data_IF_802296985483
#
_entry.id   IF_802296985483
#
_cell.length_a   1.000
_cell.length_b   1.000
_cell.length_c   1.000
_cell.angle_alpha   90.00
_cell.angle_beta   90.00
_cell.angle_gamma   90.00
#
_symmetry.space_group_name_H-M   'P 1'
#
loop_
_entity.id
_entity.type
_entity.pdbx_description
1 polymer ?
#
# COMPACT_ATOMS: atom_id res chain seq x y z
N UNK A 1 -13.77 -11.31 -11.68
CA UNK A 1 -13.88 -11.54 -10.78
C UNK A 1 -14.51 -10.25 -10.48
N UNK A 2 -15.52 -10.73 -9.48
CA UNK A 2 -15.91 -9.61 -9.38
C UNK A 2 -15.75 -9.41 -7.83
N UNK A 3 -15.67 -7.66 -7.73
CA UNK A 3 -14.92 -7.20 -6.09
C UNK A 3 -15.92 -7.45 -5.39
N UNK A 4 -15.86 -8.32 -3.85
CA UNK A 4 -16.49 -8.63 -3.28
C UNK A 4 -15.75 -7.53 -1.72
N UNK A 5 -16.67 -6.23 -1.71
CA UNK A 5 -16.23 -4.72 -0.74
C UNK A 5 -16.40 -5.15 0.75
N UNK A 6 -17.02 -6.24 0.96
CA UNK A 6 -17.05 -7.05 2.11
C UNK A 6 -16.13 -8.13 2.56
N UNK A 7 -14.94 -8.67 1.87
CA UNK A 7 -14.40 -9.19 1.87
C UNK A 7 -13.22 -8.81 2.83
N UNK A 8 -12.88 -9.44 3.99
CA UNK A 8 -11.82 -9.02 5.13
C UNK A 8 -10.58 -9.67 4.87
N UNK A 9 -9.95 -10.26 3.55
CA UNK A 9 -9.05 -11.54 3.79
C UNK A 9 -9.33 -12.93 3.89
N UNK A 10 -8.64 -14.03 3.36
CA UNK A 10 -8.38 -15.22 3.13
C UNK A 10 -8.52 -15.60 5.38
N UNK A 11 -7.76 -15.54 6.00
CA UNK A 11 -7.72 -15.76 7.22
C UNK A 11 -8.33 -15.53 7.81
N UNK A 12 -9.48 -14.32 7.40
CA UNK A 12 -10.66 -14.11 8.37
C UNK A 12 -11.31 -15.12 7.51
N UNK A 13 -11.74 -15.27 6.95
CA UNK A 13 -12.35 -16.26 6.08
C UNK A 13 -12.30 -17.74 6.20
N UNK A 14 -11.26 -18.17 6.79
CA UNK A 14 -10.49 -19.27 6.90
C UNK A 14 -11.07 -19.40 8.75
N UNK A 15 -10.73 -18.62 9.16
CA UNK A 15 -11.20 -18.32 10.84
C UNK A 15 -12.64 -18.60 11.14
N UNK A 16 -13.21 -17.88 10.13
CA UNK A 16 -15.08 -17.62 10.28
C UNK A 16 -15.47 -19.58 9.21
N UNK A 17 -14.98 -20.08 8.52
CA UNK A 17 -14.92 -21.73 8.55
C UNK A 17 -14.72 -22.44 9.61
N UNK A 18 -13.40 -22.29 10.02
CA UNK A 18 -13.20 -23.36 11.49
C UNK A 18 -13.90 -23.22 12.31
N UNK A 19 -14.65 -22.09 12.46
CA UNK A 19 -15.38 -21.44 14.07
C UNK A 19 -17.16 -22.22 13.50
N UNK A 20 -16.90 -22.17 12.19
CA UNK A 20 -18.85 -23.10 11.94
C UNK A 20 -18.44 -24.55 11.67
N UNK A 21 -17.26 -24.89 11.89
CA UNK A 21 -16.71 -26.27 11.84
C UNK A 21 -16.11 -27.20 12.72
N UNK A 22 -15.90 -26.34 14.05
CA UNK A 22 -15.48 -26.36 15.14
C UNK A 22 -16.72 -26.39 16.23
N UNK A 23 -17.86 -25.87 15.74
CA UNK A 23 -19.10 -25.87 16.78
C UNK A 23 -20.15 -26.95 16.11
N UNK A 24 -20.07 -27.86 16.14
CA UNK A 24 -21.29 -28.61 16.49
C UNK A 24 -21.49 -28.71 18.31
N UNK A 25 -20.13 -28.17 19.30
CA UNK A 25 -20.30 -28.14 20.96
C UNK A 25 -19.17 -27.49 21.40
N UNK A 26 -19.73 -26.42 21.88
CA UNK A 26 -19.52 -25.21 22.77
C UNK A 26 -18.88 -24.00 22.18
N UNK A 27 -19.47 -22.88 22.59
CA UNK A 27 -19.14 -21.54 22.72
C UNK A 27 -18.78 -20.48 21.99
N UNK A 28 -19.38 -19.96 21.39
CA UNK A 28 -19.27 -18.38 21.17
C UNK A 28 -20.61 -17.64 21.30
N UNK A 29 -20.58 -16.80 21.52
CA UNK A 29 -21.95 -15.94 22.48
C UNK A 29 -23.16 -15.84 21.72
N UNK A 30 -23.08 -15.84 20.14
CA UNK A 30 -24.01 -15.74 18.84
C UNK A 30 -23.28 -16.59 18.01
N UNK A 31 -22.99 -18.01 18.18
CA UNK A 31 -21.88 -18.30 16.82
C UNK A 31 -22.70 -19.10 16.06
N UNK A 32 -23.13 -18.13 14.86
CA UNK A 32 -23.86 -18.59 13.20
C UNK A 32 -25.16 -19.32 13.60
N UNK A 33 -25.60 -20.04 14.30
CA UNK A 33 -26.84 -21.06 14.69
C UNK A 33 -27.67 -19.95 14.27
N UNK A 34 -29.22 -19.99 13.75
CA UNK A 34 -29.90 -19.24 13.48
C UNK A 34 -31.22 -19.67 14.73
N UNK A 35 -30.57 -20.76 16.03
CA UNK A 35 -30.87 -21.14 16.94
C UNK A 35 -30.62 -21.44 18.04
N UNK A 36 -31.03 -21.38 19.19
CA UNK A 36 -29.99 -21.47 20.35
C UNK A 36 -30.91 -21.96 21.11
N UNK A 37 -30.70 -23.45 22.22
CA UNK A 37 -31.26 -24.53 23.06
C UNK A 37 -30.98 -23.42 24.00
N UNK A 38 -32.24 -23.13 24.58
CA UNK A 38 -31.92 -23.09 25.80
C UNK A 38 -32.87 -22.98 27.16
N UNK A 39 -32.52 -23.52 28.45
CA UNK A 39 -33.33 -24.02 29.45
C UNK A 39 -33.96 -22.69 30.34
N UNK A 40 -35.46 -23.08 30.26
CA UNK A 40 -36.27 -21.64 30.78
C UNK A 40 -37.29 -22.29 31.80
N UNK A 41 -37.37 -21.89 33.26
CA UNK A 41 -38.44 -22.71 33.69
C UNK A 41 -38.71 -24.40 33.73
N UNK A 42 -37.07 -25.27 33.48
CA UNK A 42 -37.11 -26.28 33.23
C UNK A 42 -37.84 -26.58 32.19
N UNK A 43 -37.72 -26.18 31.54
CA UNK A 43 -38.22 -26.78 29.68
C UNK A 43 -36.74 -26.13 28.63
N UNK A 44 -36.62 -27.01 28.11
CA UNK A 44 -35.94 -26.62 26.67
C UNK A 44 -36.75 -25.62 25.55
N UNK A 45 -36.14 -24.21 25.76
CA UNK A 45 -36.87 -23.45 24.17
C UNK A 45 -35.83 -23.11 23.18
N UNK A 46 -36.67 -23.12 22.60
CA UNK A 46 -34.91 -22.80 21.22
C UNK A 46 -35.12 -21.21 21.25
N UNK A 47 -34.33 -20.28 20.90
CA UNK A 47 -34.45 -19.15 20.60
C UNK A 47 -33.91 -19.07 19.52
N UNK A 48 -34.81 -18.19 18.13
CA UNK A 48 -34.33 -18.40 17.03
C UNK A 48 -33.66 -16.55 16.97
N UNK A 49 -32.83 -15.95 16.22
CA UNK A 49 -32.51 -14.78 15.60
C UNK A 49 -33.64 -14.27 14.97
N UNK A 50 -34.28 -13.46 15.55
CA UNK A 50 -35.29 -12.56 15.07
C UNK A 50 -34.98 -11.66 13.47
N UNK A 51 -36.50 -11.85 12.55
CA UNK A 51 -35.97 -11.28 11.26
C UNK A 51 -35.88 -9.95 11.41
N UNK A 52 -35.78 -8.66 12.59
CA UNK A 52 -35.27 -7.86 12.43
C UNK A 52 -33.66 -7.69 13.29
N UNK A 53 -33.03 -8.40 13.40
CA UNK A 53 -31.50 -8.88 13.41
C UNK A 53 -30.90 -8.95 12.68
N UNK A 54 -31.33 -10.38 11.10
CA UNK A 54 -31.05 -10.31 9.95
C UNK A 54 -31.10 -8.95 9.09
N UNK A 55 -32.16 -8.97 8.94
CA UNK A 55 -32.20 -7.12 8.36
C UNK A 55 -31.53 -6.07 9.44
N UNK A 56 -31.15 -5.89 10.27
CA UNK A 56 -30.53 -4.99 11.16
C UNK A 56 -28.89 -5.45 10.29
N UNK A 57 -28.33 -6.62 9.85
CA UNK A 57 -27.37 -6.80 9.83
C UNK A 57 -27.01 -7.09 8.35
N UNK A 58 -27.94 -7.21 7.75
CA UNK A 58 -27.92 -6.94 6.12
C UNK A 58 -27.90 -5.53 6.09
N UNK A 59 -29.07 -5.06 6.46
CA UNK A 59 -28.83 -3.08 6.24
C UNK A 59 -27.70 -2.52 6.62
N UNK A 60 -26.69 -2.77 7.61
CA UNK A 60 -26.00 -2.45 8.15
C UNK A 60 -24.41 -3.04 7.10
N UNK A 61 -24.53 -4.14 6.37
CA UNK A 61 -23.48 -4.66 5.47
C UNK A 61 -23.85 -3.82 3.98
N UNK A 62 -24.89 -3.53 3.65
CA UNK A 62 -25.48 -2.47 3.01
C UNK A 62 -25.08 -1.06 3.13
N UNK A 63 -25.24 -0.79 3.79
CA UNK A 63 -24.65 1.10 4.62
C UNK A 63 -23.34 0.75 4.53
N UNK A 64 -22.38 -0.16 4.67
CA UNK A 64 -21.21 -0.06 4.22
C UNK A 64 -20.89 -0.34 3.14
N UNK A 65 -21.63 -1.50 2.52
CA UNK A 65 -21.32 -1.57 1.01
C UNK A 65 -21.25 0.12 0.17
N UNK A 66 -22.53 0.82 0.50
CA UNK A 66 -23.08 1.81 0.33
C UNK A 66 -21.87 2.84 0.44
N UNK A 67 -21.12 3.04 1.76
CA UNK A 67 -20.24 3.71 1.79
C UNK A 67 -18.96 3.39 1.06
N UNK A 68 -18.65 2.26 0.90
CA UNK A 68 -17.35 2.24 -0.42
C UNK A 68 -17.72 2.34 -1.49
N UNK A 69 -18.78 2.32 -1.94
CA UNK A 69 -19.54 2.65 -3.73
C UNK A 69 -19.29 4.14 -3.63
N UNK A 70 -19.84 5.06 -3.07
CA UNK A 70 -19.30 6.64 -2.70
C UNK A 70 -17.78 7.04 -2.63
N UNK A 71 -17.15 6.05 -2.17
CA UNK A 71 -15.41 5.81 -2.67
C UNK A 71 -15.03 5.66 -3.93
N UNK A 72 -15.67 4.79 -5.00
CA UNK A 72 -15.25 4.12 -6.38
C UNK A 72 -14.82 5.47 -7.33
N UNK A 73 -13.52 5.73 -7.52
CA UNK A 73 -13.06 6.91 -8.28
C UNK A 73 -13.38 6.57 -10.37
N UNK A 74 -13.65 5.32 -10.45
CA UNK A 74 -13.69 4.83 -11.61
C UNK A 74 -14.52 2.97 -11.39
N UNK A 75 -15.55 3.13 -11.87
CA UNK A 75 -16.34 1.76 -11.39
C UNK A 75 -15.78 0.61 -12.59
N UNK A 76 -14.98 1.12 -13.56
CA UNK A 76 -14.62 -0.05 -14.19
C UNK A 76 -12.81 -0.57 -14.04
N UNK A 77 -12.35 0.09 -12.91
CA UNK A 77 -11.37 -0.34 -12.67
C UNK A 77 -11.54 -0.56 -11.06
N UNK A 78 -11.08 -2.33 -10.82
CA UNK A 78 -11.49 -2.89 -10.05
C UNK A 78 -10.51 -2.55 -8.63
N UNK A 79 -9.49 -1.62 -8.81
CA UNK A 79 -8.61 -1.47 -7.50
C UNK A 79 -9.53 0.06 -7.15
N UNK A 80 -10.00 0.57 -8.01
CA UNK A 80 -10.81 1.44 -7.43
C UNK A 80 -11.82 0.83 -6.29
N UNK A 81 -12.34 0.23 -5.98
CA UNK A 81 -13.24 -0.64 -5.18
C UNK A 81 -12.44 -0.60 -3.59
N UNK A 82 -11.17 -0.86 -3.76
CA UNK A 82 -10.34 -0.41 -2.71
C UNK A 82 -9.68 -0.11 -2.60
N UNK A 83 -8.89 1.46 -2.72
CA UNK A 83 -8.56 2.17 -2.88
C UNK A 83 -7.13 1.92 -2.12
N UNK A 84 -7.11 2.27 -0.72
CA UNK A 84 -6.41 1.70 0.25
C UNK A 84 -6.01 -0.10 0.79
N UNK A 85 -6.77 -0.64 -0.23
CA UNK A 85 -6.70 -2.00 0.28
C UNK A 85 -6.86 -2.59 -0.95
N UNK A 86 -5.52 -2.24 -1.84
CA UNK A 86 -5.45 -3.32 -3.11
C UNK A 86 -4.84 -4.65 -3.02
N UNK A 87 -4.40 -4.98 -1.64
CA UNK A 87 -4.03 -6.67 -1.17
C UNK A 87 -5.21 -7.10 -1.50
N UNK A 88 -6.56 -6.74 -1.36
CA UNK A 88 -8.00 -7.29 -1.18
C UNK A 88 -8.12 -7.91 -2.24
N UNK A 89 -8.17 -7.44 -3.35
CA UNK A 89 -8.66 -7.95 -4.34
C UNK A 89 -7.29 -9.13 -4.95
N UNK A 90 -5.93 -8.86 -4.73
CA UNK A 90 -4.98 -10.60 -5.00
C UNK A 90 -5.42 -11.39 -3.99
N UNK A 91 -5.57 -10.71 -2.81
CA UNK A 91 -6.26 -11.85 -1.70
C UNK A 91 -7.57 -12.50 -2.10
N UNK A 92 -8.58 -11.52 -2.13
CA UNK A 92 -9.83 -12.68 -3.11
C UNK A 92 -9.95 -13.48 -4.15
N UNK A 93 -8.51 -13.17 -4.87
CA UNK A 93 -8.56 -14.00 -6.49
C UNK A 93 -7.85 -14.99 -6.26
N UNK A 94 -7.08 -15.08 -5.23
CA UNK A 94 -6.41 -15.93 -4.13
C UNK A 94 -6.98 -17.14 -3.38
N UNK A 95 -8.26 -16.63 -2.81
CA UNK A 95 -9.17 -17.63 -2.43
C UNK A 95 -10.12 -18.07 -2.87
N UNK A 96 -10.57 -17.42 -3.85
CA UNK A 96 -11.61 -17.53 -4.90
C UNK A 96 -10.84 -18.76 -5.68
N UNK A 97 -9.91 -18.90 -5.83
CA UNK A 97 -8.90 -19.96 -7.30
C UNK A 97 -8.05 -21.39 -6.10
N UNK A 98 -8.65 -21.55 -4.64
CA UNK A 98 -7.69 -22.53 -3.95
C UNK A 98 -6.28 -22.23 -3.71
N UNK A 99 -6.13 -21.16 -4.15
CA UNK A 99 -4.33 -20.91 -3.64
C UNK A 99 -4.18 -20.71 -1.89
N UNK A 100 -4.72 -21.18 -0.97
CA UNK A 100 -5.11 -20.99 0.56
C UNK A 100 -5.33 -22.34 1.00
N UNK A 101 -6.13 -23.61 -0.47
CA UNK A 101 -6.36 -24.47 0.25
C UNK A 101 -4.97 -25.63 1.23
N UNK A 102 -5.71 -25.86 1.96
CA UNK A 102 -4.60 -27.03 3.21
C UNK A 102 -3.44 -26.06 3.63
N UNK A 103 -3.84 -24.72 3.77
CA UNK A 103 -2.63 -23.92 4.46
C UNK A 103 -3.33 -23.71 5.64
N UNK A 104 -2.74 -23.34 6.35
CA UNK A 104 -3.32 -23.16 8.10
C UNK A 104 -3.34 -21.48 8.23
N UNK A 105 -3.91 -20.71 9.46
CA UNK A 105 -4.51 -19.56 9.36
C UNK A 105 -2.67 -18.94 9.50
N UNK A 106 -2.36 -19.31 9.67
CA UNK A 106 -1.12 -18.44 9.70
C UNK A 106 -0.08 -18.52 8.48
N UNK A 107 0.25 -19.50 7.81
CA UNK A 107 0.13 -19.41 6.52
C UNK A 107 -0.50 -18.40 6.08
N UNK A 108 -1.64 -19.00 6.04
CA UNK A 108 -2.62 -17.43 5.11
C UNK A 108 -2.35 -16.07 5.17
N UNK A 109 -2.36 -15.79 6.86
CA UNK A 109 -1.57 -14.01 7.16
C UNK A 109 -0.26 -14.33 6.81
N UNK A 110 0.67 -14.98 6.75
CA UNK A 110 2.12 -14.71 6.00
C UNK A 110 1.81 -13.96 4.78
N UNK A 111 1.02 -14.92 3.74
CA UNK A 111 1.10 -14.72 2.59
C UNK A 111 0.00 -12.99 2.42
N UNK A 112 -0.92 -13.02 3.20
CA UNK A 112 -1.60 -11.65 2.72
C UNK A 112 -0.59 -10.31 3.53
N UNK A 113 0.41 -10.69 4.15
CA UNK A 113 0.67 -9.92 5.17
C UNK A 113 1.37 -9.22 4.10
N UNK A 114 2.28 -10.11 3.39
CA UNK A 114 3.49 -10.33 2.18
C UNK A 114 2.45 -9.03 1.08
N UNK A 115 1.04 -9.21 0.94
CA UNK A 115 0.63 -8.47 -0.31
C UNK A 115 0.48 -7.38 0.37
N UNK A 116 0.05 -7.36 1.72
CA UNK A 116 0.12 -5.90 2.17
C UNK A 116 1.30 -5.26 1.52
N UNK A 117 2.10 -5.32 2.51
CA UNK A 117 3.34 -4.99 2.47
C UNK A 117 4.11 -4.76 1.16
N UNK A 118 3.86 -5.44 0.59
CA UNK A 118 3.82 -4.94 -1.35
C UNK A 118 3.28 -3.82 -2.20
N UNK A 119 1.52 -3.59 -1.17
CA UNK A 119 0.58 -2.82 -2.03
C UNK A 119 0.87 -1.22 -1.32
N UNK A 120 0.84 -1.37 0.21
CA UNK A 120 0.85 -0.62 1.24
C UNK A 120 1.66 0.51 0.62
N UNK A 121 2.55 0.71 0.07
CA UNK A 121 3.54 2.03 0.08
C UNK A 121 2.94 3.12 -1.05
N UNK A 122 1.69 2.56 -1.96
CA UNK A 122 0.87 3.62 -2.51
C UNK A 122 0.09 4.48 -1.90
N UNK A 123 -0.55 4.13 -1.08
CA UNK A 123 -1.25 4.53 0.03
C UNK A 123 -0.93 5.79 0.33
N UNK A 124 0.01 5.80 0.77
CA UNK A 124 0.82 7.16 1.02
C UNK A 124 0.88 8.31 0.10
N UNK A 125 0.34 8.29 -1.09
CA UNK A 125 0.27 9.20 -2.15
C UNK A 125 -0.85 10.44 -1.74
N UNK A 126 -1.96 10.15 -1.10
CA UNK A 126 -2.79 10.64 -0.06
C UNK A 126 -2.96 10.87 1.19
N UNK A 127 -2.73 11.75 2.00
CA UNK A 127 -2.53 12.03 3.55
C UNK A 127 -4.10 12.40 3.69
N UNK A 128 -4.38 13.33 3.04
CA UNK A 128 -5.67 14.21 3.50
C UNK A 128 -7.32 13.96 3.80
N UNK A 129 -7.17 12.15 3.05
CA UNK A 129 -8.53 11.01 3.57
C UNK A 129 -8.09 10.79 4.75
N UNK A 130 -9.09 10.85 6.18
CA UNK A 130 -8.70 10.38 7.16
C UNK A 130 -8.49 8.50 7.18
N UNK A 131 -8.03 8.26 6.93
CA UNK A 131 -7.60 6.68 6.30
C UNK A 131 -8.45 5.13 7.41
N UNK A 132 -8.92 4.76 6.65
CA UNK A 132 -9.86 3.62 7.50
C UNK A 132 -9.23 2.82 8.15
N UNK A 133 -9.31 3.02 9.39
CA UNK A 133 -8.79 1.93 10.32
C UNK A 133 -8.47 0.69 9.87
N UNK A 134 -7.29 0.22 9.35
CA UNK A 134 -6.91 -1.11 9.54
C UNK A 134 -7.24 -1.62 10.92
N UNK A 135 -8.27 -2.78 11.21
CA UNK A 135 -8.24 -2.90 12.92
C UNK A 135 -6.92 -4.54 12.91
N UNK A 136 -6.86 -4.93 11.85
CA UNK A 136 -5.74 -6.21 11.92
C UNK A 136 -4.68 -5.38 11.46
N UNK A 137 -4.09 -4.86 10.22
CA UNK A 137 -2.57 -4.47 9.64
C UNK A 137 -1.74 -3.75 10.35
N UNK A 138 -2.05 -3.14 12.00
CA UNK A 138 -1.39 -2.33 12.53
C UNK A 138 -0.70 -1.26 11.56
N UNK A 139 -1.18 -0.88 10.64
CA UNK A 139 -0.74 0.05 9.51
C UNK A 139 -0.46 1.62 10.43
N UNK A 140 1.18 1.75 11.00
CA UNK A 140 1.56 3.02 11.37
C UNK A 140 1.20 4.06 10.40
N UNK A 141 0.30 4.91 11.77
CA UNK A 141 -0.17 6.18 10.44
C UNK A 141 0.74 6.64 9.53
N UNK A 142 0.29 6.80 8.23
CA UNK A 142 1.09 7.53 7.46
C UNK A 142 1.29 8.97 7.49
N UNK A 143 2.90 9.12 8.41
CA UNK A 143 3.36 10.41 8.69
C UNK A 143 3.69 11.24 7.32
N UNK A 144 3.70 10.84 6.14
CA UNK A 144 5.08 11.48 4.92
C UNK A 144 4.04 10.79 4.08
N UNK A 145 4.29 11.89 2.73
CA UNK A 145 3.51 10.93 1.64
C UNK A 145 4.96 11.35 0.96
N UNK A 146 5.02 10.28 0.07
CA UNK A 146 6.18 9.99 -0.71
C UNK A 146 6.20 11.14 -1.94
N UNK A 147 7.66 11.12 -1.77
CA UNK A 147 8.25 12.08 -2.91
C UNK A 147 7.64 11.43 -4.25
N UNK A 148 7.86 12.08 -5.41
CA UNK A 148 7.96 11.97 -6.88
C UNK A 148 8.60 10.86 -7.40
N UNK A 149 9.69 10.93 -6.97
CA UNK A 149 10.87 10.01 -6.99
C UNK A 149 10.90 8.67 -6.46
N UNK A 150 10.23 8.74 -4.94
CA UNK A 150 9.73 7.69 -4.28
C UNK A 150 8.67 6.67 -4.82
N UNK A 151 7.09 7.49 -5.17
CA UNK A 151 6.18 7.21 -5.81
C UNK A 151 6.20 6.23 -7.23
N UNK A 152 7.12 6.79 -8.22
CA UNK A 152 7.85 6.05 -9.26
C UNK A 152 8.64 4.76 -8.65
N UNK A 153 9.19 4.59 -7.80
CA UNK A 153 9.96 3.52 -7.46
C UNK A 153 9.13 2.81 -6.84
N UNK A 154 8.28 2.68 -5.64
CA UNK A 154 7.85 2.22 -4.97
C UNK A 154 6.33 1.27 -6.25
N UNK A 155 5.91 2.63 -7.12
CA UNK A 155 5.20 1.50 -7.92
C UNK A 155 6.26 0.48 -8.59
N UNK A 156 7.00 0.89 -9.65
CA UNK A 156 7.86 -0.23 -9.84
C UNK A 156 8.32 -1.56 -9.35
N UNK A 157 8.55 -0.96 -8.05
CA UNK A 157 9.48 -1.97 -6.98
C UNK A 157 7.80 -3.27 -6.71
N UNK A 158 6.89 -2.45 -6.54
CA UNK A 158 5.63 -3.25 -5.97
C UNK A 158 5.07 -4.46 -7.48
N UNK A 159 5.45 -3.58 -8.23
CA UNK A 159 4.55 -4.18 -9.60
C UNK A 159 5.91 -5.54 -9.72
N UNK A 160 6.98 -5.35 -9.82
CA UNK A 160 8.20 -6.53 -9.67
C UNK A 160 8.23 -7.85 -8.61
N UNK A 161 7.38 -6.98 -7.74
CA UNK A 161 7.63 -7.71 -6.11
C UNK A 161 6.06 -9.07 -6.57
N UNK A 162 5.18 -8.26 -7.05
CA UNK A 162 3.73 -9.27 -7.33
C UNK A 162 4.15 -9.99 -8.72
N UNK A 163 4.93 -9.69 -9.44
CA UNK A 163 5.40 -10.87 -10.50
C UNK A 163 5.90 -11.72 -10.03
N UNK A 164 7.17 -11.54 -8.68
CA UNK A 164 7.81 -12.88 -8.18
C UNK A 164 6.57 -13.45 -7.33
N UNK A 165 6.01 -12.63 -6.46
CA UNK A 165 5.04 -13.64 -5.98
C UNK A 165 4.25 -14.47 -6.89
N UNK A 166 3.70 -14.28 -7.70
CA UNK A 166 2.86 -14.90 -8.94
C UNK A 166 3.88 -16.26 -8.99
N UNK A 167 5.06 -15.81 -9.40
CA UNK A 167 6.52 -17.01 -9.97
C UNK A 167 6.19 -18.56 -8.57
N UNK A 168 6.29 -17.41 -7.47
CA UNK A 168 6.47 -18.43 -6.32
C UNK A 168 5.07 -19.22 -5.33
N UNK A 169 4.01 -18.34 -5.00
CA UNK A 169 2.99 -18.49 -4.42
C UNK A 169 1.40 -18.59 -4.96
N UNK A 170 1.54 -18.30 -6.84
CA UNK A 170 0.21 -18.63 -7.21
C UNK A 170 0.29 -20.01 -8.10
N UNK A 171 -0.50 -20.80 -8.36
CA UNK A 171 -0.80 -22.14 -8.62
C UNK A 171 -0.86 -21.83 -10.05
N UNK A 172 -0.37 -22.71 -11.57
CA UNK A 172 -0.67 -22.78 -12.84
C UNK A 172 -2.07 -21.89 -13.33
N UNK A 173 -3.03 -22.53 -12.74
CA UNK A 173 -3.98 -22.63 -13.47
C UNK A 173 -4.79 -21.23 -13.05
N UNK A 174 -4.25 -20.21 -11.97
CA UNK A 174 -4.36 -18.93 -11.07
C UNK A 174 -3.74 -17.75 -11.77
N UNK A 175 -2.45 -18.28 -12.54
CA UNK A 175 -1.39 -17.57 -12.63
C UNK A 175 -1.92 -16.32 -13.61
N UNK A 176 -2.64 -17.26 -14.60
CA UNK A 176 -3.11 -16.15 -16.11
C UNK A 176 -3.99 -14.98 -15.63
N UNK A 177 -4.90 -15.17 -14.20
CA UNK A 177 -5.58 -13.96 -14.52
C UNK A 177 -5.40 -13.11 -13.38
N UNK A 178 -4.31 -14.11 -12.15
CA UNK A 178 -3.08 -13.40 -11.38
C UNK A 178 -2.35 -11.94 -11.95
N UNK A 179 -1.48 -12.68 -13.24
CA UNK A 179 -1.20 -11.54 -14.06
C UNK A 179 -1.83 -10.53 -14.49
N UNK A 180 -3.10 -10.49 -14.81
CA UNK A 180 -4.29 -9.38 -15.72
C UNK A 180 -4.37 -8.45 -14.14
N UNK A 181 -4.64 -9.30 -13.03
CA UNK A 181 -4.40 -8.19 -11.47
C UNK A 181 -3.61 -7.75 -11.78
N UNK A 182 -2.55 -7.71 -12.06
CA UNK A 182 -0.64 -7.08 -11.78
C UNK A 182 -1.32 -5.71 -12.74
N UNK A 183 -1.52 -6.59 -14.13
CA UNK A 183 -1.82 -5.33 -15.13
C UNK A 183 -2.67 -4.19 -14.87
N UNK A 184 -4.03 -4.26 -14.12
CA UNK A 184 -5.05 -3.80 -14.27
C UNK A 184 -4.41 -2.78 -12.66
N UNK A 185 -3.74 -3.59 -11.45
CA UNK A 185 -2.93 -2.55 -10.40
C UNK A 185 -1.80 -1.54 -11.18
N UNK A 186 -1.12 -2.29 -11.97
CA UNK A 186 -0.20 -1.28 -12.65
C UNK A 186 -0.81 -0.16 -13.31
N UNK A 187 -1.82 0.01 -13.82
CA UNK A 187 -2.34 0.36 -14.92
C UNK A 187 -2.90 1.65 -14.30
N UNK A 188 -4.09 1.39 -13.40
CA UNK A 188 -4.54 2.29 -12.22
C UNK A 188 -3.17 2.85 -11.51
N UNK A 189 -2.45 2.23 -11.40
CA UNK A 189 -1.40 2.83 -10.32
C UNK A 189 -0.16 3.51 -11.15
N UNK A 190 -0.18 3.46 -12.17
CA UNK A 190 0.90 4.54 -13.13
C UNK A 190 0.03 5.78 -13.69
N UNK A 191 -1.22 5.70 -13.74
CA UNK A 191 -2.42 7.14 -13.49
C UNK A 191 -2.01 8.06 -12.71
N UNK A 192 -2.13 7.18 -11.37
CA UNK A 192 -1.83 8.07 -10.12
C UNK A 192 -0.44 8.65 -9.52
N UNK A 193 0.75 8.12 -10.10
CA UNK A 193 2.10 8.64 -9.71
C UNK A 193 2.41 9.57 -11.52
N UNK A 194 1.77 9.59 -12.18
CA UNK A 194 2.62 10.27 -13.49
C UNK A 194 2.29 11.75 -13.04
N UNK A 195 1.82 12.05 -12.81
CA UNK A 195 1.42 13.47 -12.52
C UNK A 195 1.53 14.39 -10.75
N UNK A 196 1.67 12.77 -9.97
CA UNK A 196 1.87 13.38 -8.64
C UNK A 196 2.89 14.08 -8.60
N UNK A 197 2.84 15.04 -7.14
CA UNK A 197 3.69 15.71 -6.65
C UNK A 197 3.36 15.65 -5.10
N UNK A 198 4.03 15.63 -3.59
CA UNK A 198 3.63 15.72 -2.45
C UNK A 198 3.38 17.11 -2.53
N UNK A 199 2.63 16.85 -1.24
CA UNK A 199 2.60 18.54 -0.76
C UNK A 199 4.15 19.43 -0.23
N UNK A 200 4.78 18.69 0.36
CA UNK A 200 6.20 19.08 0.36
C UNK A 200 6.99 19.56 -1.19
N UNK A 201 6.80 19.05 -1.88
CA UNK A 201 7.43 19.34 -3.16
C UNK A 201 6.74 20.40 -3.86
N UNK A 202 5.32 20.54 -3.54
CA UNK A 202 4.49 21.76 -3.93
C UNK A 202 5.03 22.85 -3.06
N UNK A 203 4.86 22.69 -1.68
CA UNK A 203 5.13 23.53 -0.89
C UNK A 203 6.40 24.13 -1.28
N UNK A 204 7.67 23.42 -1.72
CA UNK A 204 8.75 23.87 -1.84
C UNK A 204 9.09 24.77 -3.04
N UNK A 205 8.58 24.60 -3.89
CA UNK A 205 8.41 24.78 -5.86
C UNK A 205 7.63 26.29 -5.45
N UNK A 206 6.78 26.43 -4.67
CA UNK A 206 5.86 27.59 -4.42
C UNK A 206 7.15 28.44 -3.59
N UNK A 207 7.21 28.22 -2.52
CA UNK A 207 8.13 28.65 -1.51
C UNK A 207 9.69 29.65 -2.53
N UNK A 208 9.94 28.87 -3.34
CA UNK A 208 11.21 28.86 -4.16
C UNK A 208 10.86 30.32 -5.32
N UNK A 209 9.90 29.78 -5.46
CA UNK A 209 9.39 31.25 -6.46
C UNK A 209 9.13 32.34 -5.91
N UNK A 210 8.42 33.17 -4.17
CA UNK A 210 8.95 33.55 -3.82
C UNK A 210 9.77 34.03 -3.27
N UNK A 211 10.61 33.28 -2.74
CA UNK A 211 11.94 33.51 -2.58
C UNK A 211 13.08 34.47 -3.49
N UNK A 212 12.84 33.77 -4.96
CA UNK A 212 13.18 34.57 -6.13
C UNK A 212 13.03 35.98 -6.43
N UNK A 213 11.59 36.08 -6.16
CA UNK A 213 11.04 37.62 -5.92
C UNK A 213 11.46 38.66 -4.78
N UNK A 214 12.29 37.85 -3.91
CA UNK A 214 12.70 38.72 -2.53
C UNK A 214 11.68 38.60 -1.30
N UNK A 215 10.27 37.71 -1.10
CA UNK A 215 9.66 37.33 -0.76
C UNK A 215 9.60 36.97 1.02
N UNK A 216 10.93 36.60 1.24
CA UNK A 216 10.76 35.77 2.35
C UNK A 216 12.45 36.27 3.13
N UNK A 217 12.05 37.03 4.37
CA UNK A 217 12.98 37.36 5.18
C UNK A 217 13.59 36.07 6.23
N UNK A 218 15.13 35.51 6.17
CA UNK A 218 15.25 34.39 6.61
C UNK A 218 16.06 34.87 8.08
N UNK A 219 16.24 36.32 8.69
CA UNK A 219 16.85 37.01 9.69
C UNK A 219 16.32 36.20 10.69
N UNK A 220 15.15 35.72 10.83
CA UNK A 220 14.48 35.21 12.25
C UNK A 220 15.04 33.46 12.50
N UNK A 221 15.68 33.01 11.50
CA UNK A 221 15.68 31.41 11.17
C UNK A 221 16.73 31.57 12.03
N UNK A 222 16.89 30.29 13.08
CA UNK A 222 18.49 29.52 13.17
C UNK A 222 19.09 28.90 11.81
N UNK A 223 20.22 28.64 12.30
CA UNK A 223 21.33 28.33 11.10
C UNK A 223 20.92 27.37 10.65
N UNK A 224 20.77 26.23 11.41
CA UNK A 224 19.91 24.85 10.90
C UNK A 224 19.05 25.20 9.65
N UNK A 225 17.65 25.78 10.21
CA UNK A 225 16.63 26.33 10.03
C UNK A 225 16.75 26.81 8.21
N UNK A 226 17.89 27.52 8.41
CA UNK A 226 18.62 28.54 7.17
C UNK A 226 18.78 27.56 6.39
N UNK A 227 19.53 26.48 6.63
CA UNK A 227 20.32 25.68 5.83
C UNK A 227 19.14 24.61 5.11
N UNK A 228 18.34 24.08 6.18
CA UNK A 228 17.34 23.60 5.34
C UNK A 228 16.19 23.95 4.46
N UNK A 229 15.90 25.40 4.44
CA UNK A 229 15.27 26.33 3.71
C UNK A 229 15.88 26.50 2.28
N UNK A 230 17.48 26.84 2.36
CA UNK A 230 18.18 26.74 1.19
C UNK A 230 18.26 25.59 0.55
N UNK A 231 18.06 24.64 0.85
CA UNK A 231 18.50 22.85 0.40
C UNK A 231 16.67 22.36 -0.28
N UNK A 232 15.67 22.88 0.43
CA UNK A 232 14.90 22.73 -0.01
C UNK A 232 13.70 23.99 -1.10
N UNK A 233 14.75 24.92 -1.14
CA UNK A 233 14.13 25.92 -2.21
C UNK A 233 14.94 25.35 -3.50
N UNK A 234 16.19 24.99 -3.72
CA UNK A 234 16.48 24.52 -4.31
C UNK A 234 16.26 23.27 -5.37
N UNK A 235 15.93 22.30 -4.12
CA UNK A 235 14.96 21.22 -4.41
C UNK A 235 13.36 21.32 -5.39
N UNK A 236 12.48 22.47 -4.62
CA UNK A 236 11.46 22.95 -5.12
C UNK A 236 11.77 23.82 -6.30
N UNK A 237 12.83 24.39 -7.00
CA UNK A 237 13.48 25.08 -8.70
C UNK A 237 13.24 24.01 -8.96
N UNK A 238 13.78 22.83 -8.64
CA UNK A 238 14.32 21.53 -10.11
C UNK A 238 13.01 21.37 -10.45
N UNK A 239 12.96 20.77 -11.77
CA UNK A 239 12.06 20.76 -12.87
C UNK A 239 12.60 19.27 -13.47
N UNK A 240 11.69 18.14 -13.46
CA UNK A 240 11.67 17.06 -13.95
C UNK A 240 10.80 16.59 -15.22
N UNK A 241 11.20 16.78 -16.66
CA UNK A 241 11.20 16.16 -17.29
C UNK A 241 10.49 14.76 -17.85
N UNK A 242 9.34 14.49 -18.49
CA UNK A 242 8.85 13.75 -18.47
C UNK A 242 9.80 12.26 -19.13
N UNK A 243 10.73 12.68 -19.79
CA UNK A 243 11.53 11.45 -20.27
C UNK A 243 12.26 10.80 -19.32
N UNK A 244 13.14 12.10 -18.41
CA UNK A 244 13.79 11.82 -17.52
C UNK A 244 13.60 11.17 -16.58
N UNK A 245 11.57 11.20 -16.42
CA UNK A 245 10.97 10.41 -15.18
C UNK A 245 10.82 8.71 -15.87
N UNK A 246 10.60 8.70 -17.06
CA UNK A 246 10.27 7.56 -18.02
C UNK A 246 11.92 6.79 -17.95
N UNK A 247 12.89 7.49 -17.77
CA UNK A 247 14.00 6.63 -17.72
C UNK A 247 14.83 6.07 -16.53
N UNK A 248 13.78 6.89 -15.37
CA UNK A 248 14.07 6.35 -14.24
C UNK A 248 13.56 4.86 -13.96
N UNK A 249 12.06 5.42 -14.46
CA UNK A 249 10.72 4.18 -14.23
C UNK A 249 11.44 3.29 -15.31
N UNK A 250 12.25 3.13 -16.09
CA UNK A 250 12.71 2.16 -16.43
C UNK A 250 14.09 1.41 -15.96
N UNK A 251 14.84 2.12 -14.89
CA UNK A 251 16.15 1.55 -14.90
C UNK A 251 15.68 1.14 -13.65
N UNK A 252 14.56 1.69 -12.78
CA UNK A 252 13.85 0.74 -11.72
C UNK A 252 13.23 -0.30 -12.28
N UNK A 253 12.53 -0.99 -13.06
CA UNK A 253 11.92 -1.85 -13.36
C UNK A 253 12.91 -2.94 -13.75
N UNK A 254 14.01 -2.45 -14.51
CA UNK A 254 15.36 -3.58 -14.89
C UNK A 254 16.13 -3.69 -14.18
N UNK A 255 16.16 -3.09 -12.70
CA UNK A 255 16.83 -3.28 -11.23
C UNK A 255 16.20 -4.53 -10.80
N UNK A 256 14.88 -4.22 -10.37
CA UNK A 256 13.91 -5.31 -9.47
C UNK A 256 13.93 -6.59 -10.50
N UNK A 257 13.46 -5.76 -11.72
CA UNK A 257 13.66 -7.89 -12.45
C UNK A 257 14.70 -8.44 -12.59
N UNK A 258 16.02 -8.01 -11.78
CA UNK A 258 16.97 -8.90 -11.90
C UNK A 258 17.21 -9.25 -10.32
N UNK A 259 16.48 -9.06 -9.63
CA UNK A 259 16.32 -9.88 -8.10
C UNK A 259 16.17 -11.16 -7.84
N UNK A 260 17.41 -11.54 -8.09
CA UNK A 260 16.74 -13.23 -7.59
C UNK A 260 17.10 -14.07 -6.67
N UNK A 261 17.94 -13.38 -5.85
CA UNK A 261 18.60 -13.38 -4.28
C UNK A 261 18.48 -12.74 -3.42
N UNK A 262 17.92 -13.01 -2.02
CA UNK A 262 17.84 -12.09 -0.78
C UNK A 262 19.48 -11.41 -0.44
N UNK A 263 19.79 -11.89 -0.68
CA UNK A 263 21.93 -11.64 -0.45
C UNK A 263 21.74 -10.20 -1.67
N UNK A 264 21.19 -10.00 -2.76
CA UNK A 264 21.41 -8.85 -3.79
C UNK A 264 20.46 -7.72 -3.49
N UNK A 265 19.28 -8.17 -2.79
CA UNK A 265 18.23 -7.13 -1.83
C UNK A 265 19.61 -5.53 -1.25
N UNK A 266 20.03 -5.81 -0.50
CA UNK A 266 20.84 -4.98 0.02
C UNK A 266 21.87 -4.17 -0.49
N UNK A 267 22.53 -4.93 -1.88
CA UNK A 267 23.19 -3.83 -2.80
C UNK A 267 22.28 -2.73 -3.33
N UNK A 268 21.39 -3.77 -4.33
CA UNK A 268 20.57 -2.94 -5.14
C UNK A 268 20.03 -1.60 -4.32
N UNK A 269 18.96 -2.20 -3.19
CA UNK A 269 18.72 -0.76 -2.45
C UNK A 269 19.78 0.15 -2.26
N UNK A 270 20.83 0.05 -1.78
CA UNK A 270 22.09 1.27 -1.69
C UNK A 270 22.20 1.65 -3.24
N UNK A 271 22.37 1.07 -3.95
CA UNK A 271 22.28 1.41 -5.63
C UNK A 271 20.81 2.64 -5.71
N UNK A 272 19.89 2.35 -5.55
CA UNK A 272 18.57 3.20 -5.68
C UNK A 272 18.37 4.12 -5.09
N UNK A 273 19.05 4.27 -3.63
CA UNK A 273 19.24 5.11 -2.57
C UNK A 273 20.22 6.29 -3.58
N UNK A 274 21.09 5.88 -4.08
CA UNK A 274 21.97 7.10 -4.80
C UNK A 274 20.98 7.48 -6.09
N UNK A 275 20.28 6.96 -6.32
CA UNK A 275 19.83 6.53 -7.76
C UNK A 275 18.41 7.93 -7.53
N UNK A 276 18.08 7.86 -6.74
CA UNK A 276 16.67 8.81 -5.72
C UNK A 276 16.98 9.84 -5.41
N UNK A 277 18.27 9.69 -4.33
CA UNK A 277 19.18 11.38 -4.26
C UNK A 277 19.86 11.96 -5.20
N UNK A 278 20.67 10.97 -6.53
CA UNK A 278 20.62 11.79 -7.84
C UNK A 278 19.92 12.37 -8.77
N UNK A 279 18.47 11.52 -8.77
CA UNK A 279 17.56 12.38 -9.44
C UNK A 279 16.94 14.08 -8.80
N UNK A 280 16.84 13.36 -7.46
CA UNK A 280 15.88 14.59 -6.73
C UNK A 280 17.15 16.05 -6.18
N UNK A 281 18.06 15.85 -7.00
CA UNK A 281 19.54 16.78 -6.26
C UNK A 281 20.02 17.04 -7.63
N UNK A 282 19.22 16.63 -8.81
CA UNK A 282 20.04 17.05 -10.82
C UNK A 282 19.86 18.58 -10.17
N UNK A 283 18.94 19.07 -10.17
CA UNK A 283 18.81 20.85 -10.56
C UNK A 283 20.01 21.26 -9.64
N UNK A 284 21.05 20.63 -8.51
CA UNK A 284 21.87 21.13 -8.06
C UNK A 284 23.33 21.08 -8.46
N UNK A 285 24.09 21.96 -8.95
CA UNK A 285 25.51 21.65 -9.56
C UNK A 285 26.31 20.81 -8.05
N UNK A 286 27.32 19.72 -8.60
CA UNK A 286 27.61 19.11 -7.94
C UNK A 286 28.87 20.28 -7.03
N UNK A 287 29.46 21.56 -7.81
CA UNK A 287 30.22 22.32 -7.53
C UNK A 287 29.64 23.48 -6.17
N UNK A 288 28.39 22.82 -6.25
CA UNK A 288 27.63 24.01 -5.09
C UNK A 288 27.87 23.27 -3.72
N UNK A 289 27.81 24.33 -2.87
CA UNK A 289 28.51 23.77 -1.15
C UNK A 289 27.11 22.96 -0.81
N UNK A 290 25.77 23.23 -1.49
CA UNK A 290 24.53 22.58 -0.91
C UNK A 290 23.92 21.06 -1.23
N UNK A 291 25.17 20.75 -2.42
CA UNK A 291 25.12 19.73 -3.07
C UNK A 291 25.01 18.47 -2.09
N UNK A 292 25.93 17.92 -1.50
CA UNK A 292 25.84 16.82 -0.19
C UNK A 292 25.25 17.16 0.76
N UNK A 293 24.45 18.04 1.23
CA UNK A 293 23.56 18.41 2.38
C UNK A 293 22.23 18.07 1.79
N UNK A 294 21.86 18.45 0.32
CA UNK A 294 20.59 18.26 -0.28
C UNK A 294 20.57 16.23 -0.58
N UNK A 295 21.74 16.06 -0.67
CA UNK A 295 22.04 14.14 -1.52
C UNK A 295 21.20 13.81 0.42
N UNK A 296 22.37 14.50 1.29
CA UNK A 296 21.97 13.48 2.54
C UNK A 296 20.51 13.53 3.00
N UNK A 297 20.02 14.89 2.75
CA UNK A 297 18.74 15.28 3.02
C UNK A 297 17.43 14.87 2.27
N UNK A 298 18.02 14.11 1.11
CA UNK A 298 16.94 13.53 0.14
C UNK A 298 16.78 11.75 0.82
N UNK A 299 18.04 11.44 1.15
CA UNK A 299 18.50 10.07 1.55
C UNK A 299 17.84 9.80 2.77
N UNK A 300 17.73 11.20 3.79
CA UNK A 300 16.89 10.65 5.11
C UNK A 300 15.49 10.23 4.91
N UNK A 301 15.07 11.46 4.02
CA UNK A 301 13.57 11.27 4.14
C UNK A 301 13.06 10.47 3.44
N UNK A 302 13.69 9.95 2.54
CA UNK A 302 13.28 8.59 1.86
C UNK A 302 13.39 6.98 2.86
N UNK A 303 14.33 6.89 3.80
CA UNK A 303 14.87 6.13 4.45
C UNK A 303 13.35 4.90 4.73
N UNK A 304 12.41 5.89 5.36
CA UNK A 304 11.00 4.60 5.35
C UNK A 304 10.66 3.88 4.14
N UNK A 305 10.79 4.66 3.29
CA UNK A 305 10.46 4.03 1.60
C UNK A 305 11.08 2.62 1.29
N UNK A 306 12.68 2.90 1.44
CA UNK A 306 13.20 2.05 1.16
C UNK A 306 13.95 0.73 2.54
N UNK A 307 13.02 1.10 3.83
CA UNK A 307 12.70 0.20 4.59
C UNK A 307 11.96 -0.52 4.41
N UNK A 308 10.78 -0.03 3.73
CA UNK A 308 9.60 -0.96 3.44
C UNK A 308 9.83 -1.99 2.11
N UNK A 309 10.96 -0.91 1.33
CA UNK A 309 11.05 -2.03 -0.39
C UNK A 309 12.36 -3.11 0.62
N UNK A 310 13.14 -2.72 0.96
CA UNK A 310 14.04 -4.07 1.63
C UNK A 310 13.27 -4.82 2.46
N UNK A 311 11.92 -4.75 3.40
CA UNK A 311 11.55 -5.74 4.07
C UNK A 311 10.99 -6.83 3.62
N UNK A 312 9.67 -6.35 2.43
CA UNK A 312 8.76 -7.17 1.66
C UNK A 312 10.00 -7.94 0.32
N UNK A 313 11.00 -7.69 0.36
CA UNK A 313 11.84 -8.16 -1.14
C UNK A 313 12.60 -9.21 -0.31
N UNK A 314 13.43 -9.10 0.97
CA UNK A 314 13.59 -9.90 1.72
C UNK A 314 12.59 -11.40 2.07
N UNK A 315 11.59 -10.71 2.38
CA UNK A 315 10.68 -12.21 2.93
C UNK A 315 9.94 -12.72 1.00
N UNK A 316 9.90 -12.00 0.47
CA UNK A 316 9.77 -12.30 -0.82
C UNK A 316 10.96 -13.49 -1.19
N UNK A 317 12.00 -13.15 -1.15
CA UNK A 317 13.24 -13.94 -1.65
C UNK A 317 14.03 -15.06 -0.72
N UNK A 318 13.07 -14.91 0.46
CA UNK A 318 13.75 -16.34 1.32
C UNK A 318 12.84 -17.40 0.97
#
# INVERSE_FOLDING_TARGET
>A
MEVNVLFEGAALAYSKQQRLNADVQKAQPLGGKKEIDVMRDGKAVTLTLSDEMKELKAATDEEIAKMFAVQVEDPNDIFSHRPQDQWLIFSQYLHENGAFDGMNRDEIEKLENLLVDITDGLDQLNIAVAQGRDIKSGSKPITQQLTTAEAQLELASSVSALQRFQEKFVTDDAKAGFSKLIDHYTARNEKRVSNYKSIDEKFYAARAKIFERGGVHMSTLTAAQKQTVSITNKLGSTDYGAEEIAQMVEGYKQKFGMLQQQSDVAVLISELQNTVASFATKGISKGNQHYEAANAFVKQKSTNTFERITHYWDALLT
#
